data_IF_856076762727
#
_entry.id   IF_856076762727
#
_cell.length_a   1.000
_cell.length_b   1.000
_cell.length_c   1.000
_cell.angle_alpha   90.00
_cell.angle_beta   90.00
_cell.angle_gamma   90.00
#
_symmetry.space_group_name_H-M   'P 1'
#
loop_
_entity.id
_entity.type
_entity.pdbx_description
1 polymer ?
#
# COMPACT_ATOMS: atom_id res chain seq x y z
N UNK A 1 -0.32 12.52 18.51
CA UNK A 1 -1.06 11.74 17.61
C UNK A 1 0.24 11.14 16.65
N UNK A 2 0.72 9.73 16.37
CA UNK A 2 1.70 9.11 15.86
C UNK A 2 1.21 9.48 13.97
N UNK A 3 2.25 9.49 13.64
CA UNK A 3 2.27 9.66 11.79
C UNK A 3 3.18 8.40 11.46
N UNK A 4 2.88 6.96 11.34
CA UNK A 4 2.96 5.73 10.80
C UNK A 4 4.37 6.21 10.16
N UNK A 5 4.15 6.67 8.82
CA UNK A 5 5.01 6.77 7.85
C UNK A 5 6.38 7.07 8.02
N UNK A 6 6.29 8.46 8.56
CA UNK A 6 7.77 8.88 9.34
C UNK A 6 8.04 8.23 10.43
N UNK A 7 7.34 7.71 11.19
CA UNK A 7 8.06 6.07 12.20
C UNK A 7 8.55 5.24 11.67
N UNK A 8 8.15 4.88 10.37
CA UNK A 8 8.83 3.74 9.92
C UNK A 8 10.14 4.24 9.01
N UNK A 9 10.32 5.13 8.08
CA UNK A 9 11.26 5.74 8.11
C UNK A 9 12.47 6.25 9.60
N UNK A 10 12.02 6.83 10.46
CA UNK A 10 13.10 6.83 11.60
C UNK A 10 13.47 5.10 11.65
N UNK A 11 12.68 4.67 12.29
CA UNK A 11 13.06 2.63 12.49
C UNK A 11 13.95 2.64 11.37
N UNK A 12 13.67 2.56 10.00
CA UNK A 12 14.83 2.30 9.79
C UNK A 12 16.17 2.80 9.21
N UNK A 13 16.14 3.73 9.37
CA UNK A 13 17.21 4.46 9.71
C UNK A 13 18.41 4.44 10.69
N UNK A 14 17.16 3.76 11.84
CA UNK A 14 18.36 3.29 12.96
C UNK A 14 18.49 1.86 13.17
N UNK A 15 18.00 1.17 12.15
CA UNK A 15 18.37 -0.57 11.47
C UNK A 15 19.58 -0.02 10.95
N UNK A 16 20.10 0.72 10.04
CA UNK A 16 20.99 0.77 9.02
C UNK A 16 22.05 1.72 9.84
N UNK A 17 22.22 2.58 10.78
CA UNK A 17 22.91 3.41 11.22
C UNK A 17 23.33 2.51 12.77
N UNK A 18 22.70 1.55 13.34
CA UNK A 18 23.16 0.47 14.48
C UNK A 18 22.75 1.41 15.48
N UNK A 19 22.04 2.41 15.64
CA UNK A 19 22.29 3.32 16.54
C UNK A 19 21.29 4.49 16.22
N UNK A 20 20.53 5.42 17.71
CA UNK A 20 19.85 6.38 17.82
C UNK A 20 20.24 7.58 17.21
N UNK A 21 21.83 7.30 17.46
CA UNK A 21 22.50 8.88 17.65
C UNK A 21 23.24 8.74 15.79
N UNK A 22 23.15 7.76 15.67
CA UNK A 22 23.50 7.48 13.61
C UNK A 22 22.55 7.97 13.08
N UNK A 23 21.05 7.73 13.39
CA UNK A 23 19.50 8.01 12.82
C UNK A 23 19.51 9.45 12.98
N UNK A 24 19.62 10.05 14.15
CA UNK A 24 19.70 11.75 14.19
C UNK A 24 20.32 12.57 13.45
N UNK A 25 21.55 11.95 13.24
CA UNK A 25 22.33 12.83 12.19
C UNK A 25 22.00 12.75 10.86
N UNK A 26 21.35 11.57 10.71
CA UNK A 26 21.42 11.50 9.05
C UNK A 26 19.92 12.10 8.66
N UNK A 27 18.75 11.90 9.82
CA UNK A 27 17.50 12.53 9.78
C UNK A 27 17.64 14.16 9.74
N UNK A 28 18.28 15.01 10.41
CA UNK A 28 18.97 15.99 11.09
C UNK A 28 17.74 16.16 11.94
N UNK A 29 17.78 15.24 13.12
CA UNK A 29 16.73 15.09 14.02
C UNK A 29 17.75 15.28 15.40
N UNK A 30 16.47 16.08 16.38
CA UNK A 30 17.60 15.26 18.00
C UNK A 30 16.78 14.06 18.22
N UNK A 31 17.93 13.77 18.90
CA UNK A 31 17.82 11.84 19.53
C UNK A 31 16.62 11.84 20.47
N UNK A 32 16.35 12.96 20.64
CA UNK A 32 14.89 12.90 21.65
C UNK A 32 13.67 12.85 21.22
N UNK A 33 13.60 13.39 19.55
CA UNK A 33 12.82 12.91 18.67
C UNK A 33 12.59 11.29 18.37
N UNK A 34 13.93 10.86 17.90
CA UNK A 34 13.98 9.70 17.55
C UNK A 34 13.56 8.61 18.49
N UNK A 35 13.85 9.26 19.47
CA UNK A 35 13.36 8.47 20.65
C UNK A 35 11.97 8.23 21.01
N UNK A 36 11.58 9.21 21.31
CA UNK A 36 9.62 9.65 21.27
C UNK A 36 8.90 9.03 19.89
N UNK A 37 9.57 8.95 18.64
CA UNK A 37 9.10 8.27 17.19
C UNK A 37 9.28 6.88 17.48
N UNK A 38 10.03 6.31 17.90
CA UNK A 38 10.91 5.01 18.43
C UNK A 38 9.13 4.33 19.18
N UNK A 39 9.29 5.46 20.38
CA UNK A 39 8.68 4.99 21.88
C UNK A 39 6.67 4.66 21.52
N UNK A 40 6.53 6.02 20.20
CA UNK A 40 5.33 5.69 19.52
C UNK A 40 4.77 4.72 18.60
N UNK A 41 6.45 4.58 18.21
CA UNK A 41 5.58 3.41 17.43
C UNK A 41 5.81 1.99 17.89
N UNK A 42 6.53 1.33 19.09
CA UNK A 42 6.65 0.47 19.77
C UNK A 42 4.96 0.39 20.57
N UNK A 43 4.58 1.17 21.42
CA UNK A 43 3.42 1.75 21.81
C UNK A 43 1.71 1.16 20.86
N UNK A 44 2.02 1.58 19.91
CA UNK A 44 1.28 1.30 18.81
C UNK A 44 0.96 -0.38 18.52
N UNK A 45 2.56 -0.88 18.09
CA UNK A 45 2.56 -2.15 17.68
C UNK A 45 2.32 -3.41 19.07
N UNK A 46 1.96 -2.60 20.25
CA UNK A 46 2.34 -3.28 21.35
C UNK A 46 3.48 -4.17 21.84
N UNK A 47 4.52 -4.17 21.13
CA UNK A 47 5.39 -4.64 20.89
C UNK A 47 7.29 -3.79 20.73
N UNK A 48 7.99 -4.65 21.48
CA UNK A 48 9.46 -3.56 21.71
C UNK A 48 10.54 -3.92 19.97
N UNK A 49 10.72 -3.27 19.61
CA UNK A 49 11.59 -3.48 18.37
C UNK A 49 12.75 -3.47 18.41
N UNK A 50 13.57 -2.82 19.37
CA UNK A 50 14.66 -2.91 19.91
C UNK A 50 15.01 -3.47 21.32
N UNK A 51 16.45 -4.13 21.32
CA UNK A 51 16.60 -4.65 23.16
C UNK A 51 17.29 -3.48 23.75
N UNK A 52 17.93 -2.61 23.05
CA UNK A 52 19.03 -1.61 23.72
C UNK A 52 18.25 -0.52 22.97
N UNK A 53 18.68 0.57 23.78
CA UNK A 53 17.96 2.10 23.15
C UNK A 53 19.81 3.11 23.78
N UNK A 54 20.72 2.61 24.61
CA UNK A 54 21.39 3.44 25.46
C UNK A 54 22.83 2.96 24.71
N UNK A 55 23.68 2.02 23.83
CA UNK A 55 24.30 1.62 23.74
C UNK A 55 25.01 2.20 22.46
N UNK A 56 26.14 2.29 21.89
CA UNK A 56 26.25 2.38 20.11
C UNK A 56 26.08 1.26 19.38
N UNK A 57 25.73 -0.08 20.04
CA UNK A 57 25.21 -1.08 19.55
C UNK A 57 23.43 -1.00 19.23
N UNK A 58 22.92 -1.62 18.23
CA UNK A 58 21.33 -1.26 18.45
C UNK A 58 21.01 -2.72 18.16
N UNK A 59 20.72 -3.65 18.98
CA UNK A 59 20.16 -5.20 18.86
C UNK A 59 18.48 -4.82 18.68
N UNK A 60 18.42 -5.62 17.36
CA UNK A 60 17.01 -5.75 16.76
C UNK A 60 16.60 -7.02 17.37
N UNK A 61 15.00 -7.16 17.67
CA UNK A 61 14.50 -8.19 18.41
C UNK A 61 13.94 -9.00 17.04
N UNK A 62 13.28 -10.20 17.44
CA UNK A 62 12.48 -11.05 15.79
C UNK A 62 11.84 -10.15 15.65
N UNK A 63 10.75 -9.46 16.36
CA UNK A 63 9.97 -8.39 15.73
C UNK A 63 10.32 -7.29 15.08
N UNK A 64 11.32 -6.81 15.34
CA UNK A 64 11.67 -5.61 14.56
C UNK A 64 12.63 -5.87 13.80
N UNK A 65 12.81 -7.39 13.47
CA UNK A 65 13.49 -7.64 12.36
C UNK A 65 12.51 -7.94 10.94
N UNK A 66 11.46 -8.53 11.50
CA UNK A 66 9.89 -9.07 11.01
C UNK A 66 9.04 -7.69 10.07
N UNK A 67 8.89 -6.49 11.35
CA UNK A 67 8.66 -5.41 11.29
C UNK A 67 9.77 -4.24 10.08
N UNK A 68 10.86 -4.48 10.18
CA UNK A 68 12.17 -3.92 9.13
C UNK A 68 11.87 -4.49 8.18
N UNK A 69 11.49 -5.20 7.60
CA UNK A 69 11.47 -6.28 6.60
C UNK A 69 9.92 -5.98 5.63
N UNK A 70 8.62 -5.29 6.61
CA UNK A 70 7.34 -4.96 6.17
C UNK A 70 7.58 -3.31 6.17
N UNK A 71 8.80 -2.58 6.74
CA UNK A 71 9.18 -1.11 6.67
C UNK A 71 9.42 -1.03 5.24
N UNK A 72 10.54 -1.38 4.74
CA UNK A 72 11.10 -1.87 3.25
C UNK A 72 9.69 -2.18 2.63
N UNK A 73 9.27 -2.58 2.49
CA UNK A 73 8.27 -2.95 1.47
C UNK A 73 7.25 -1.70 1.35
N UNK A 74 6.82 -1.28 2.45
CA UNK A 74 5.39 -0.38 2.39
C UNK A 74 6.28 0.82 1.83
N UNK A 75 7.83 1.17 2.44
CA UNK A 75 8.11 2.77 1.73
C UNK A 75 8.53 2.94 0.39
N UNK A 76 8.71 1.11 -0.07
CA UNK A 76 9.01 1.27 -1.35
C UNK A 76 7.85 1.77 -2.10
N UNK A 77 6.69 0.95 -1.74
CA UNK A 77 5.45 0.68 -2.17
C UNK A 77 4.66 2.20 -2.24
N UNK A 78 5.23 3.21 -1.07
CA UNK A 78 5.12 4.26 -0.61
C UNK A 78 5.40 5.60 -1.85
N UNK A 79 6.80 5.52 -2.43
CA UNK A 79 7.41 5.92 -2.94
C UNK A 79 7.34 5.71 -4.32
N UNK A 80 7.06 4.76 -5.07
CA UNK A 80 6.34 3.98 -5.99
C UNK A 80 5.18 4.83 -6.44
N UNK A 81 4.14 5.05 -4.98
CA UNK A 81 2.64 5.90 -5.64
C UNK A 81 3.02 6.89 -5.72
N UNK A 82 3.99 7.99 -4.82
CA UNK A 82 4.20 9.49 -4.60
C UNK A 82 5.06 9.83 -6.09
N UNK A 83 5.88 8.60 -6.99
CA UNK A 83 6.23 8.95 -8.03
C UNK A 83 7.89 9.89 -7.97
N UNK A 84 8.24 9.33 -6.49
CA UNK A 84 9.53 9.98 -5.84
C UNK A 84 10.70 9.16 -6.01
N UNK A 85 10.22 7.90 -7.19
CA UNK A 85 11.24 6.90 -7.73
C UNK A 85 11.62 8.30 -8.94
N UNK A 86 12.97 8.50 -8.95
CA UNK A 86 14.44 8.96 -9.64
C UNK A 86 14.88 7.74 -10.24
N UNK A 87 13.97 7.82 -11.17
CA UNK A 87 14.56 6.32 -12.81
C UNK A 87 14.12 4.89 -12.46
N UNK A 88 13.49 4.25 -13.19
CA UNK A 88 13.14 2.72 -13.77
C UNK A 88 12.39 1.85 -12.86
N UNK A 89 11.47 1.38 -12.95
CA UNK A 89 11.17 0.79 -14.53
C UNK A 89 9.49 0.56 -14.34
N UNK A 90 9.16 1.34 -15.42
CA UNK A 90 7.50 1.14 -15.80
C UNK A 90 7.92 -0.90 -15.83
N UNK A 91 7.43 -1.54 -14.85
CA UNK A 91 6.43 -2.67 -14.93
C UNK A 91 5.49 -2.50 -15.48
N UNK A 92 4.97 -1.93 -16.70
CA UNK A 92 3.57 -2.62 -16.77
C UNK A 92 3.10 -3.51 -16.28
N UNK A 93 2.41 -3.42 -15.45
CA UNK A 93 1.74 -4.61 -15.20
C UNK A 93 0.62 -4.11 -16.65
N UNK A 94 0.84 -4.87 -17.90
CA UNK A 94 -0.25 -4.77 -18.56
C UNK A 94 -1.18 -6.06 -18.46
N UNK A 95 -2.44 -5.05 -18.04
CA UNK A 95 -3.51 -5.50 -17.76
C UNK A 95 -4.60 -4.52 -18.95
N UNK A 96 -5.36 -4.29 -19.63
CA UNK A 96 -5.91 -3.47 -20.13
C UNK A 96 -6.91 -2.58 -19.33
N UNK A 97 -6.68 -1.08 -19.37
CA UNK A 97 -7.42 -0.26 -18.14
C UNK A 97 -8.61 -0.38 -18.27
N UNK A 98 -9.14 -0.92 -17.75
CA UNK A 98 -10.74 -0.60 -17.28
C UNK A 98 -11.36 0.81 -16.65
N UNK A 99 -10.58 1.59 -18.25
CA UNK A 99 -11.65 2.66 -18.15
C UNK A 99 -12.88 2.79 -18.89
N UNK A 100 -13.71 1.98 -18.55
CA UNK A 100 -14.74 1.82 -18.89
C UNK A 100 -15.96 1.41 -17.75
N UNK A 101 -16.28 2.37 -17.03
CA UNK A 101 -17.25 2.60 -16.36
C UNK A 101 -18.41 2.31 -17.69
N UNK A 102 -19.51 1.13 -17.75
CA UNK A 102 -20.68 1.04 -18.32
C UNK A 102 -21.61 1.79 -17.85
N UNK A 103 -22.00 3.19 -17.92
CA UNK A 103 -23.02 3.50 -17.66
C UNK A 103 -24.41 2.62 -18.55
N UNK A 104 -25.52 2.45 -17.57
CA UNK A 104 -26.38 2.01 -17.88
C UNK A 104 -27.09 2.92 -18.55
N UNK A 105 -27.12 2.86 -20.11
CA UNK A 105 -27.87 4.03 -20.75
C UNK A 105 -28.94 3.27 -21.17
N UNK A 106 -30.14 3.19 -20.35
CA UNK A 106 -31.80 2.92 -20.38
C UNK A 106 -32.61 4.03 -20.97
N UNK A 107 -32.14 4.52 -21.72
CA UNK A 107 -33.11 5.42 -22.44
C UNK A 107 -33.66 4.60 -23.52
N UNK A 108 -35.09 4.12 -23.40
CA UNK A 108 -36.42 5.15 -22.83
C UNK A 108 -36.78 4.41 -24.48
N UNK A 109 -37.79 3.70 -24.37
CA UNK A 109 -39.37 3.32 -25.17
C UNK A 109 -39.04 3.32 -26.70
N UNK A 110 -39.35 2.14 -27.53
CA UNK A 110 -40.70 2.01 -27.73
C UNK A 110 -41.88 2.43 -28.46
N UNK A 111 -41.52 1.51 -29.76
CA UNK A 111 -42.84 1.60 -30.88
C UNK A 111 -43.27 0.89 -31.72
N UNK A 112 -44.07 0.61 -31.77
CA UNK A 112 -44.74 -0.62 -32.36
C UNK A 112 -45.19 -0.98 -33.74
N UNK A 113 -45.20 -2.34 -33.87
CA UNK A 113 -45.65 -3.33 -35.03
C UNK A 113 -45.82 -4.45 -34.17
N UNK A 114 -47.30 -5.07 -33.79
CA UNK A 114 -48.46 -5.25 -34.99
C UNK A 114 -47.65 -5.61 -35.98
N UNK A 115 -48.18 -7.17 -36.69
CA UNK A 115 -49.24 -7.53 -37.46
C UNK A 115 -49.19 -9.26 -37.18
N UNK A 116 -49.64 -10.05 -36.73
CA UNK A 116 -50.01 -11.08 -37.26
C UNK A 116 -50.91 -11.16 -38.07
N UNK A 117 -51.70 -11.84 -39.18
CA UNK A 117 -51.10 -13.36 -39.17
C UNK A 117 -51.01 -14.10 -40.38
N UNK A 118 -50.66 -15.26 -40.37
CA UNK A 118 -51.18 -16.27 -41.47
C UNK A 118 -50.42 -17.68 -41.31
N UNK A 119 -51.19 -18.94 -41.00
CA UNK A 119 -51.41 -20.00 -41.94
C UNK A 119 -50.17 -20.90 -42.11
N UNK A 120 -49.79 -21.83 -41.41
CA UNK A 120 -49.81 -23.22 -42.55
C UNK A 120 -50.12 -24.05 -41.56
N UNK A 121 -50.94 -25.05 -42.03
CA UNK A 121 -51.82 -26.29 -41.50
C UNK A 121 -51.13 -27.33 -42.58
N UNK A 122 -50.16 -27.83 -42.15
CA UNK A 122 -50.17 -29.40 -42.66
C UNK A 122 -49.07 -30.73 -41.70
N UNK A 123 -49.17 -31.53 -41.57
CA UNK A 123 -50.06 -32.78 -42.08
C UNK A 123 -49.14 -33.53 -41.18
N UNK A 124 -50.05 -34.39 -40.63
CA UNK A 124 -50.30 -36.27 -40.19
C UNK A 124 -48.47 -36.88 -40.40
N UNK A 125 -49.11 -37.87 -39.85
CA UNK A 125 -48.19 -39.13 -39.76
C UNK A 125 -47.08 -39.50 -38.33
N UNK A 126 -47.56 -40.38 -38.09
CA UNK A 126 -47.97 -41.99 -37.98
C UNK A 126 -47.56 -42.20 -36.02
#
# INVERSE_FOLDING_TARGET
MMNLLEAMRIFGAIVEQGGLRGAASDLKLDVAQVDARLDGLERYLGCRLLLDRAGDDVVCTDAGVAFYACCRRTLSAVAQATGASAADACATVSGPPVAGFPLPDTTRRGDAASIAPSTTLHRSTR
#
